data_IF_183303012971
#
_entry.id   IF_183303012971
#
_cell.length_a   1.000
_cell.length_b   1.000
_cell.length_c   1.000
_cell.angle_alpha   90.00
_cell.angle_beta   90.00
_cell.angle_gamma   90.00
#
_symmetry.space_group_name_H-M   'P 1'
#
loop_
_entity.id
_entity.type
_entity.pdbx_description
1 polymer ?
#
# COMPACT_ATOMS: atom_id res chain seq x y z
N UNK A 1 7.22 -36.00 -8.06
CA UNK A 1 7.23 -35.07 -8.97
C UNK A 1 5.68 -34.37 -9.57
N UNK A 2 5.76 -33.52 -8.59
CA UNK A 2 4.58 -32.91 -9.56
C UNK A 2 4.98 -31.90 -10.89
N UNK A 3 4.16 -32.39 -11.44
CA UNK A 3 3.58 -32.12 -13.06
C UNK A 3 3.05 -30.40 -12.80
N UNK A 4 3.96 -29.63 -12.97
CA UNK A 4 3.38 -28.08 -13.49
C UNK A 4 2.81 -28.10 -14.73
N UNK A 5 1.63 -28.01 -14.32
CA UNK A 5 0.21 -27.68 -15.11
C UNK A 5 0.56 -26.46 -16.23
N UNK A 6 0.60 -26.51 -17.44
CA UNK A 6 0.86 -25.26 -18.10
C UNK A 6 0.33 -24.13 -17.88
N UNK A 7 1.17 -22.64 -18.18
CA UNK A 7 0.37 -21.56 -17.44
C UNK A 7 -1.00 -21.43 -18.17
N UNK A 8 -1.89 -21.86 -18.86
CA UNK A 8 -2.75 -21.77 -19.54
C UNK A 8 -4.18 -22.73 -18.98
N UNK A 9 -3.74 -23.61 -18.75
CA UNK A 9 -4.65 -24.39 -17.56
C UNK A 9 -4.74 -23.86 -16.71
N UNK A 10 -4.73 -23.27 -16.07
CA UNK A 10 -5.23 -22.59 -14.43
C UNK A 10 -6.63 -22.44 -14.99
N UNK A 11 -7.29 -22.90 -13.43
CA UNK A 11 -8.65 -23.07 -13.17
C UNK A 11 -8.65 -21.35 -12.78
N UNK A 12 -8.89 -20.48 -13.23
CA UNK A 12 -8.59 -18.51 -12.61
C UNK A 12 -10.03 -18.49 -12.29
N UNK A 13 -11.10 -19.03 -12.64
CA UNK A 13 -12.44 -19.14 -12.40
C UNK A 13 -12.66 -19.87 -10.93
N UNK A 14 -11.82 -20.86 -10.49
CA UNK A 14 -11.71 -21.14 -9.06
C UNK A 14 -10.70 -19.91 -8.10
N UNK A 15 -10.75 -19.10 -8.65
CA UNK A 15 -10.04 -17.98 -7.46
C UNK A 15 -9.99 -16.88 -8.00
N UNK A 16 -11.07 -16.34 -8.37
CA UNK A 16 -11.35 -14.96 -8.76
C UNK A 16 -11.46 -14.05 -7.52
N UNK A 17 -11.26 -14.22 -6.06
CA UNK A 17 -10.93 -13.37 -5.12
C UNK A 17 -8.96 -12.90 -5.09
N UNK A 18 -8.70 -14.46 -5.43
CA UNK A 18 -7.38 -14.17 -5.35
C UNK A 18 -6.97 -13.37 -6.70
N UNK A 19 -6.91 -13.68 -8.11
CA UNK A 19 -6.76 -12.45 -9.21
C UNK A 19 -7.14 -11.25 -9.09
N UNK A 20 -8.59 -10.89 -8.27
CA UNK A 20 -8.94 -9.70 -7.94
C UNK A 20 -7.69 -8.80 -7.24
N UNK A 21 -7.57 -9.44 -6.10
CA UNK A 21 -6.38 -8.88 -4.93
C UNK A 21 -5.03 -8.90 -6.08
N UNK A 22 -4.43 -10.35 -7.06
CA UNK A 22 -3.60 -9.67 -7.73
C UNK A 22 -3.44 -8.73 -8.61
N UNK A 23 -4.27 -7.93 -9.47
CA UNK A 23 -4.90 -7.21 -10.48
C UNK A 23 -4.50 -5.52 -9.21
N UNK A 24 -5.27 -5.69 -8.28
CA UNK A 24 -5.47 -4.45 -7.10
C UNK A 24 -4.29 -3.87 -7.01
N UNK A 25 -3.34 -5.61 -5.87
CA UNK A 25 -1.85 -5.15 -5.69
C UNK A 25 -0.93 -4.56 -6.79
N UNK A 26 -1.22 -5.23 -7.93
CA UNK A 26 -0.21 -4.81 -9.38
C UNK A 26 -0.81 -3.02 -9.34
N UNK A 27 -2.02 -2.78 -9.42
CA UNK A 27 -2.23 -1.51 -9.97
C UNK A 27 -1.85 -0.48 -8.65
N UNK A 28 -1.67 -0.89 -6.90
CA UNK A 28 -1.57 0.09 -6.25
C UNK A 28 -0.24 0.19 -5.78
N UNK A 29 0.88 -1.30 -6.24
CA UNK A 29 2.58 -0.91 -6.74
C UNK A 29 2.79 0.16 -7.46
N UNK A 30 2.31 0.25 -8.32
CA UNK A 30 2.04 0.97 -9.91
C UNK A 30 1.86 2.67 -9.31
N UNK A 31 1.04 3.00 -8.69
CA UNK A 31 0.19 4.21 -7.87
C UNK A 31 1.23 4.51 -6.50
N UNK A 32 1.72 3.67 -6.34
CA UNK A 32 2.99 4.01 -5.13
C UNK A 32 3.91 4.23 -5.72
N UNK A 33 4.47 3.54 -6.26
CA UNK A 33 5.87 3.79 -6.78
C UNK A 33 5.86 5.02 -7.52
N UNK A 34 5.08 5.54 -8.40
CA UNK A 34 4.60 6.99 -9.21
C UNK A 34 4.55 8.08 -8.29
N UNK A 35 3.69 7.17 -7.03
CA UNK A 35 3.00 8.76 -6.13
C UNK A 35 4.20 9.51 -5.13
N UNK A 36 5.31 8.21 -4.40
CA UNK A 36 6.36 8.18 -3.58
C UNK A 36 7.34 9.58 -3.97
N UNK A 37 7.70 9.43 -5.32
CA UNK A 37 8.93 10.26 -5.98
C UNK A 37 8.17 11.66 -6.35
N UNK A 38 6.34 11.64 -6.51
CA UNK A 38 5.83 12.96 -7.20
C UNK A 38 5.43 13.55 -5.60
N UNK A 39 4.97 15.04 -5.97
CA UNK A 39 4.87 16.25 -5.23
C UNK A 39 3.84 16.01 -4.44
N UNK A 40 3.51 15.54 -3.05
CA UNK A 40 2.67 15.73 -2.22
C UNK A 40 2.05 16.62 -1.58
N UNK A 41 2.41 18.33 -1.53
CA UNK A 41 2.23 19.26 -1.28
C UNK A 41 2.89 20.30 -2.26
N UNK A 42 1.90 20.70 -2.51
CA UNK A 42 2.07 22.11 -3.66
C UNK A 42 2.16 23.14 -3.56
N UNK A 43 2.80 24.29 -3.54
CA UNK A 43 2.58 25.84 -2.77
C UNK A 43 1.52 26.86 -3.81
N UNK A 44 0.32 27.15 -3.28
CA UNK A 44 -1.38 27.58 -3.70
C UNK A 44 -1.06 28.67 -4.52
N UNK A 45 0.40 29.05 -4.60
CA UNK A 45 0.57 30.38 -5.51
C UNK A 45 0.92 29.45 -6.64
N UNK A 46 1.25 28.39 -6.90
CA UNK A 46 1.45 28.01 -8.39
C UNK A 46 0.60 27.97 -9.61
N UNK A 47 -0.57 28.55 -9.31
CA UNK A 47 -1.64 28.86 -10.74
C UNK A 47 -1.50 30.58 -10.50
N UNK A 48 -0.90 31.46 -9.43
CA UNK A 48 -0.41 32.74 -10.13
C UNK A 48 0.49 33.10 -10.87
N UNK A 49 0.14 33.68 -12.37
CA UNK A 49 1.00 33.71 -12.97
C UNK A 49 1.89 34.33 -12.42
N UNK A 50 3.26 34.43 -12.49
CA UNK A 50 4.10 35.62 -12.18
C UNK A 50 4.14 36.54 -12.42
N UNK A 51 3.78 37.59 -11.60
CA UNK A 51 3.28 39.35 -11.53
C UNK A 51 4.79 39.35 -11.59
N UNK A 52 4.98 39.48 -13.14
CA UNK A 52 5.91 41.27 -13.48
C UNK A 52 7.43 40.56 -13.02
N UNK A 53 7.82 39.73 -13.07
CA UNK A 53 9.54 39.58 -12.19
C UNK A 53 9.65 38.26 -11.32
N UNK A 54 8.66 37.26 -11.83
CA UNK A 54 8.93 36.15 -11.17
C UNK A 54 9.64 35.31 -12.25
N UNK A 55 10.38 34.23 -11.78
CA UNK A 55 11.26 33.48 -12.51
C UNK A 55 10.25 32.28 -12.90
N UNK A 56 10.03 32.04 -14.44
CA UNK A 56 8.74 30.53 -14.73
C UNK A 56 8.99 29.33 -14.37
N UNK A 57 10.47 29.00 -13.94
CA UNK A 57 10.81 28.14 -13.66
C UNK A 57 11.39 27.90 -11.98
N UNK A 58 10.15 28.40 -11.36
CA UNK A 58 10.14 28.61 -9.77
C UNK A 58 8.92 27.99 -9.18
N UNK A 59 8.72 26.43 -9.08
CA UNK A 59 7.91 26.05 -9.32
C UNK A 59 7.88 25.00 -8.00
N UNK A 60 7.60 25.04 -6.11
CA UNK A 60 8.01 24.63 -5.77
C UNK A 60 6.79 23.51 -5.17
N UNK A 61 7.23 22.21 -4.68
CA UNK A 61 7.12 21.08 -4.12
C UNK A 61 7.39 20.66 -2.99
N UNK A 62 6.62 20.38 -2.12
CA UNK A 62 7.23 19.14 -0.92
C UNK A 62 6.92 17.65 -1.52
N UNK A 63 8.13 17.32 -1.37
CA UNK A 63 7.88 15.26 -1.57
C UNK A 63 7.97 14.79 -0.24
N UNK A 64 7.62 13.21 -0.38
CA UNK A 64 8.22 13.07 0.88
C UNK A 64 9.43 13.06 1.26
N UNK A 65 10.16 12.94 0.48
CA UNK A 65 11.74 12.94 0.63
C UNK A 65 12.39 14.69 1.13
N UNK A 66 11.67 15.65 1.42
CA UNK A 66 11.99 16.52 1.31
C UNK A 66 11.41 17.96 -0.25
N UNK A 67 12.29 19.02 -0.53
CA UNK A 67 11.12 20.39 -0.82
C UNK A 67 12.11 20.37 -2.31
N UNK A 68 11.33 20.53 -3.24
CA UNK A 68 12.08 20.90 -4.87
C UNK A 68 11.18 22.26 -5.04
N UNK A 69 12.46 23.32 -5.60
CA UNK A 69 12.15 24.55 -6.23
C UNK A 69 11.75 24.32 -7.20
N UNK A 70 11.59 23.40 -8.33
CA UNK A 70 10.76 23.44 -9.50
C UNK A 70 10.60 21.41 -9.18
N UNK A 71 8.99 21.23 -9.00
CA UNK A 71 8.87 19.81 -9.57
C UNK A 71 9.08 19.08 -10.49
N UNK A 72 9.64 19.74 -11.63
CA UNK A 72 9.48 19.13 -12.88
C UNK A 72 11.44 18.05 -12.99
N UNK A 73 12.12 19.14 -11.71
CA UNK A 73 13.60 18.50 -11.61
C UNK A 73 13.32 17.63 -10.97
N UNK A 74 14.75 16.99 -10.97
CA UNK A 74 14.62 15.65 -9.83
C UNK A 74 15.82 16.44 -8.46
N UNK A 75 16.07 17.81 -8.89
CA UNK A 75 17.00 17.99 -8.05
C UNK A 75 16.16 18.51 -6.73
N UNK A 76 17.02 18.12 -5.48
CA UNK A 76 16.27 18.97 -4.38
C UNK A 76 16.86 19.94 -4.11
N UNK A 77 16.13 20.96 -3.54
CA UNK A 77 16.96 22.02 -2.76
C UNK A 77 16.75 21.94 -1.35
N UNK A 78 15.65 21.61 -0.62
CA UNK A 78 16.01 21.30 0.95
C UNK A 78 15.63 19.75 0.89
N UNK A 79 16.41 19.25 1.79
CA UNK A 79 16.53 17.85 2.08
C UNK A 79 15.58 17.83 3.76
N UNK A 80 15.11 16.93 4.19
CA UNK A 80 14.45 16.22 5.20
C UNK A 80 15.85 16.95 6.60
N UNK A 81 16.45 17.20 6.22
CA UNK A 81 18.00 16.89 7.05
C UNK A 81 18.51 19.30 7.00
N UNK A 82 17.28 19.10 6.49
CA UNK A 82 18.51 20.63 6.33
C UNK A 82 17.46 21.65 7.32
N UNK A 83 19.03 22.30 7.79
CA UNK A 83 18.25 23.68 9.04
C UNK A 83 16.59 24.10 9.00
N UNK A 84 16.34 24.15 7.86
CA UNK A 84 14.90 24.94 7.88
C UNK A 84 13.85 23.91 8.29
N UNK A 85 14.09 22.90 8.36
CA UNK A 85 13.01 21.72 8.43
C UNK A 85 13.42 20.64 9.66
N UNK A 86 15.25 20.78 9.40
CA UNK A 86 15.25 19.93 11.00
C UNK A 86 15.71 20.88 12.44
N UNK A 87 15.50 22.01 12.22
CA UNK A 87 14.79 22.89 13.22
C UNK A 87 13.49 22.57 14.07
N UNK A 88 12.73 21.56 13.40
CA UNK A 88 11.56 21.19 14.31
C UNK A 88 12.03 19.32 14.68
N UNK A 89 12.13 19.38 15.35
CA UNK A 89 12.15 17.49 15.73
C UNK A 89 11.66 16.76 15.24
N UNK A 90 10.05 17.37 16.05
CA UNK A 90 8.36 16.77 15.16
C UNK A 90 8.23 16.72 13.63
N UNK A 91 8.64 17.67 13.22
CA UNK A 91 8.35 17.55 11.47
C UNK A 91 9.32 16.45 11.04
N UNK A 92 10.30 16.57 11.44
CA UNK A 92 11.84 15.72 10.75
C UNK A 92 11.63 14.49 11.02
N UNK A 93 11.39 13.87 12.70
CA UNK A 93 10.99 12.52 12.53
C UNK A 93 9.59 12.12 11.66
N UNK A 94 8.78 12.72 11.73
CA UNK A 94 7.47 12.05 10.89
C UNK A 94 8.04 12.15 9.06
N UNK A 95 8.54 13.42 8.59
CA UNK A 95 8.97 12.88 7.21
C UNK A 95 9.74 11.48 7.29
N UNK A 96 10.83 11.63 8.46
CA UNK A 96 11.67 10.04 8.25
C UNK A 96 11.16 9.13 8.29
N UNK A 97 9.89 9.11 9.25
CA UNK A 97 8.70 7.75 8.93
C UNK A 97 7.93 7.92 8.11
N UNK A 98 7.51 8.81 7.56
CA UNK A 98 6.85 8.82 6.62
C UNK A 98 8.01 8.29 5.17
N UNK A 99 9.01 8.86 4.83
CA UNK A 99 10.17 8.05 4.30
C UNK A 99 9.99 6.46 4.81
N UNK A 100 10.34 5.93 5.36
CA UNK A 100 10.70 4.70 5.92
C UNK A 100 9.35 3.52 5.61
N UNK A 101 7.88 4.62 5.72
CA UNK A 101 6.82 3.72 5.85
C UNK A 101 5.99 3.64 4.21
N UNK A 102 7.08 4.42 3.36
CA UNK A 102 6.52 4.74 2.20
C UNK A 102 7.34 3.03 1.34
N UNK A 103 8.58 2.97 2.14
CA UNK A 103 9.74 1.51 1.18
C UNK A 103 8.99 0.39 2.04
N UNK A 104 8.69 0.53 3.19
CA UNK A 104 7.91 -0.44 3.85
C UNK A 104 6.59 -0.98 2.78
N UNK A 105 5.91 0.10 2.76
CA UNK A 105 4.49 -0.04 2.14
C UNK A 105 4.92 -0.60 0.61
N UNK A 106 5.68 -0.14 0.08
CA UNK A 106 6.22 -0.82 -1.48
C UNK A 106 6.65 -2.33 -1.65
N UNK A 107 7.82 -2.33 -0.91
CA UNK A 107 7.87 -4.23 -0.27
C UNK A 107 6.62 -4.70 0.23
N UNK A 108 5.77 -4.58 1.17
CA UNK A 108 4.45 -5.27 1.29
C UNK A 108 3.91 -5.47 0.24
N UNK A 109 3.54 -4.19 -0.26
CA UNK A 109 2.36 -4.62 -1.24
C UNK A 109 2.97 -5.18 -2.97
N UNK A 110 4.43 -5.51 -3.00
CA UNK A 110 4.99 -6.38 -3.58
C UNK A 110 4.79 -7.87 -3.34
N UNK A 111 4.87 -8.15 -2.17
CA UNK A 111 5.01 -9.46 -1.30
C UNK A 111 3.41 -9.91 -1.35
N UNK A 112 2.71 -9.02 -1.31
CA UNK A 112 0.58 -9.46 -1.65
C UNK A 112 0.68 -9.79 -2.72
N UNK A 113 1.59 -9.15 -3.71
CA UNK A 113 1.60 -9.11 -5.37
C UNK A 113 1.63 -11.01 -5.59
N UNK A 114 2.85 -11.26 -4.93
CA UNK A 114 3.71 -12.94 -5.37
C UNK A 114 2.63 -13.57 -4.50
N UNK A 115 2.50 -12.93 -3.44
CA UNK A 115 1.64 -14.10 -2.09
C UNK A 115 0.44 -14.68 -3.44
N UNK A 116 -0.62 -13.45 -3.90
CA UNK A 116 -1.51 -13.48 -4.47
C UNK A 116 -1.33 -14.74 -6.13
N UNK A 117 -0.36 -14.51 -6.43
CA UNK A 117 0.10 -14.97 -7.97
C UNK A 117 0.41 -16.71 -7.17
N UNK A 118 1.18 -16.75 -6.37
CA UNK A 118 1.35 -17.82 -5.48
C UNK A 118 -0.07 -18.70 -5.38
N UNK A 119 -0.92 -18.30 -4.78
CA UNK A 119 -2.32 -18.31 -4.61
C UNK A 119 -3.18 -18.89 -5.63
N UNK A 120 -3.08 -18.29 -6.95
CA UNK A 120 -3.02 -18.48 -8.32
C UNK A 120 -2.48 -19.79 -8.73
N UNK A 121 -1.35 -19.67 -8.63
CA UNK A 121 -1.05 -21.41 -8.94
C UNK A 121 -1.23 -22.64 -8.50
N UNK A 122 -2.15 -22.45 -7.26
CA UNK A 122 -2.66 -23.27 -6.32
C UNK A 122 -2.02 -23.74 -5.02
N UNK A 123 -1.42 -22.67 -4.81
CA UNK A 123 -0.90 -22.53 -2.82
C UNK A 123 -2.30 -22.20 -2.08
N UNK A 124 -1.96 -22.88 -1.16
CA UNK A 124 -3.30 -22.87 -0.27
C UNK A 124 -2.67 -21.68 1.01
N UNK A 125 -2.17 -20.77 0.51
CA UNK A 125 -1.90 -19.89 1.75
C UNK A 125 -2.48 -18.45 1.83
N UNK A 126 -3.97 -19.07 2.63
CA UNK A 126 -5.23 -17.98 2.19
C UNK A 126 -4.66 -16.91 3.20
N UNK A 127 -4.34 -17.04 4.06
CA UNK A 127 -4.15 -16.37 6.14
C UNK A 127 -3.26 -15.89 5.37
N UNK A 128 -2.14 -16.16 5.09
CA UNK A 128 -0.69 -15.30 4.73
C UNK A 128 -1.09 -14.18 4.01
N UNK A 129 -1.64 -14.29 3.05
CA UNK A 129 -1.90 -13.10 1.65
C UNK A 129 -3.31 -12.42 2.64
N UNK A 130 -3.88 -12.64 3.57
CA UNK A 130 -4.96 -12.09 4.54
C UNK A 130 -4.13 -10.64 4.97
N UNK A 131 -3.27 -11.53 5.97
CA UNK A 131 -2.46 -11.09 6.82
C UNK A 131 -1.28 -9.94 6.62
N UNK A 132 -0.88 -10.48 5.25
CA UNK A 132 0.02 -9.64 4.60
C UNK A 132 -0.71 -8.58 4.16
N UNK A 133 -1.74 -8.67 3.48
CA UNK A 133 -2.38 -7.63 3.05
C UNK A 133 -3.42 -6.38 3.91
N UNK A 134 -3.28 -7.25 5.35
CA UNK A 134 -4.06 -6.11 6.57
C UNK A 134 -2.49 -5.54 7.28
N UNK A 135 -1.03 -5.87 6.82
CA UNK A 135 -0.31 -5.32 7.03
C UNK A 135 0.23 -4.30 5.97
N UNK A 136 -0.02 -4.92 4.95
CA UNK A 136 0.23 -3.32 3.32
C UNK A 136 0.02 -1.91 4.10
N UNK A 137 -1.86 -3.21 4.38
CA UNK A 137 -2.76 -1.40 4.23
C UNK A 137 -2.41 -0.67 5.79
N UNK A 138 -1.78 -1.19 6.72
CA UNK A 138 -1.31 -0.09 7.98
C UNK A 138 0.13 0.52 7.16
N UNK A 139 0.76 -0.30 6.49
CA UNK A 139 1.92 0.45 5.79
C UNK A 139 2.05 1.53 5.29
N UNK A 140 0.99 1.09 4.11
CA UNK A 140 0.24 2.31 3.45
C UNK A 140 -0.37 3.64 4.16
N UNK A 141 -1.16 3.33 5.15
CA UNK A 141 -1.70 4.41 5.80
C UNK A 141 -0.67 5.65 6.43
N UNK A 142 0.46 5.22 6.89
CA UNK A 142 1.39 6.16 7.11
C UNK A 142 1.75 7.36 6.54
N UNK A 143 1.93 6.89 5.15
CA UNK A 143 3.01 8.19 4.54
C UNK A 143 1.69 9.27 4.00
N UNK A 144 0.51 8.80 3.36
CA UNK A 144 -0.65 9.75 3.17
C UNK A 144 -1.23 10.23 4.58
N UNK A 145 -1.49 9.73 5.26
CA UNK A 145 -1.55 10.42 6.86
C UNK A 145 -0.75 11.31 7.25
N UNK A 146 0.44 11.11 7.21
CA UNK A 146 1.46 12.10 7.71
C UNK A 146 1.24 13.57 6.77
N UNK A 147 1.43 13.14 5.82
CA UNK A 147 0.82 14.72 4.75
C UNK A 147 -0.47 15.22 5.16
N UNK A 148 -1.52 14.35 5.33
CA UNK A 148 -2.57 14.81 5.59
C UNK A 148 -2.54 16.12 7.05
N UNK A 149 -1.74 15.23 8.14
CA UNK A 149 -1.33 15.96 9.21
C UNK A 149 -0.76 17.43 9.11
N UNK A 150 -0.11 17.57 8.23
CA UNK A 150 0.71 18.59 7.77
C UNK A 150 0.30 19.74 7.06
N UNK A 151 -0.73 19.33 6.52
CA UNK A 151 -2.12 20.53 6.09
C UNK A 151 -2.68 20.71 7.09
N UNK A 152 -3.47 20.15 8.01
CA UNK A 152 -4.34 20.77 8.63
C UNK A 152 -3.63 21.27 9.71
N UNK A 153 -2.22 20.82 10.27
CA UNK A 153 -2.03 21.33 11.65
C UNK A 153 -0.72 22.25 11.57
N UNK A 154 -0.24 22.85 12.05
CA UNK A 154 1.03 23.41 11.97
C UNK A 154 2.22 22.79 13.12
N UNK A 155 3.08 22.94 13.04
CA UNK A 155 4.15 22.24 13.71
C UNK A 155 5.38 23.23 14.31
N UNK A 156 5.38 23.36 15.53
CA UNK A 156 6.75 24.43 15.52
C UNK A 156 6.33 25.65 15.28
N UNK A 157 5.09 26.02 15.34
CA UNK A 157 4.39 27.53 14.98
C UNK A 157 5.10 27.28 13.07
N UNK A 158 5.18 26.81 12.31
CA UNK A 158 5.61 26.71 11.11
C UNK A 158 4.11 26.57 10.29
N UNK A 159 3.48 27.18 9.69
CA UNK A 159 2.66 27.48 8.46
C UNK A 159 2.80 26.83 7.33
N UNK A 160 3.68 26.49 7.02
CA UNK A 160 4.57 26.34 5.46
C UNK A 160 3.71 24.91 4.79
N UNK A 161 3.46 24.14 5.85
CA UNK A 161 3.05 23.01 4.94
C UNK A 161 1.51 22.89 4.98
N UNK A 162 0.85 24.17 5.73
CA UNK A 162 -0.82 24.57 5.95
C UNK A 162 -0.84 24.52 4.89
N UNK A 163 -2.80 24.10 4.90
CA UNK A 163 -3.68 24.70 3.53
C UNK A 163 -4.15 25.89 3.40
N UNK A 164 -3.03 26.67 4.22
CA UNK A 164 -2.96 28.70 3.87
C UNK A 164 -2.00 28.78 2.88
N UNK A 165 -0.96 27.83 3.00
CA UNK A 165 -0.03 28.01 1.98
C UNK A 165 0.39 26.41 0.87
N UNK A 166 -0.03 26.00 1.24
CA UNK A 166 -0.43 24.58 0.02
C UNK A 166 -1.15 24.02 -0.36
N UNK A 167 -1.24 23.20 -1.05
CA UNK A 167 -2.83 22.20 -1.94
C UNK A 167 -2.05 20.70 -1.76
N UNK A 168 -3.18 19.95 -2.03
CA UNK A 168 -2.57 18.64 -1.65
C UNK A 168 -2.46 18.09 -3.63
N UNK A 169 -1.08 18.00 -4.05
CA UNK A 169 -0.03 17.12 -5.34
C UNK A 169 -0.56 15.95 -5.46
N UNK A 170 -0.41 15.27 -6.82
CA UNK A 170 -0.62 14.70 -7.33
C UNK A 170 0.16 13.51 -6.97
N UNK A 171 1.14 13.40 -5.97
CA UNK A 171 1.78 12.53 -5.28
C UNK A 171 0.57 12.00 -4.21
N UNK A 172 -0.09 12.49 -3.29
CA UNK A 172 -0.71 12.59 -2.38
C UNK A 172 -2.06 12.02 -2.63
N UNK A 173 -2.52 12.30 -4.01
CA UNK A 173 -3.72 11.28 -4.85
C UNK A 173 -3.37 10.47 -5.05
N UNK A 174 -2.55 9.83 -5.42
CA UNK A 174 -1.86 8.54 -6.29
C UNK A 174 -2.03 7.63 -4.67
N UNK A 175 -1.17 8.60 -3.83
CA UNK A 175 -1.07 7.15 -2.64
C UNK A 175 -2.32 7.23 -2.05
N UNK A 176 -3.25 7.65 -1.52
CA UNK A 176 -4.89 7.80 -1.73
C UNK A 176 -4.97 6.54 -2.00
N UNK A 177 -5.33 6.63 -3.61
CA UNK A 177 -5.87 5.83 -4.69
C UNK A 177 -5.13 4.17 -4.66
N UNK A 178 -4.01 4.22 -4.13
CA UNK A 178 -3.39 3.58 -4.12
C UNK A 178 -3.48 2.04 -2.85
N UNK A 179 -3.60 3.06 -1.41
CA UNK A 179 -4.39 2.45 -0.19
C UNK A 179 -5.72 1.82 -0.77
N UNK A 180 -6.94 2.92 -1.06
CA UNK A 180 -8.25 2.59 -1.51
C UNK A 180 -8.03 1.42 -2.49
N UNK A 181 -7.59 1.39 -3.63
CA UNK A 181 -7.55 0.14 -4.57
C UNK A 181 -6.98 -1.00 -3.61
N UNK A 182 -6.30 -0.78 -2.67
CA UNK A 182 -5.84 -2.21 -1.59
C UNK A 182 -6.17 -2.50 -0.41
N UNK A 183 -7.46 -1.79 -0.24
CA UNK A 183 -8.79 -2.04 0.51
C UNK A 183 -9.48 -2.54 -0.16
N UNK A 184 -10.15 -1.86 -0.80
CA UNK A 184 -11.29 -2.47 -2.08
C UNK A 184 -10.59 -3.91 -2.20
N UNK A 185 -9.39 -4.55 -2.99
CA UNK A 185 -8.90 -5.61 -3.14
C UNK A 185 -9.00 -6.40 -1.98
N UNK A 186 -9.00 -5.79 -0.77
CA UNK A 186 -9.03 -7.06 0.26
C UNK A 186 -10.04 -7.21 0.57
N UNK A 187 -11.56 -6.55 0.66
CA UNK A 187 -12.59 -6.95 0.79
C UNK A 187 -13.10 -7.62 -0.33
N UNK A 188 -12.67 -7.38 -1.43
CA UNK A 188 -13.64 -8.42 -2.53
C UNK A 188 -12.86 -10.03 -2.62
N UNK A 189 -11.33 -9.90 -1.82
CA UNK A 189 -10.76 -11.15 -1.60
C UNK A 189 -11.43 -12.18 -0.67
N UNK A 190 -11.77 -10.99 0.59
CA UNK A 190 -12.02 -12.08 1.55
C UNK A 190 -13.63 -12.38 1.47
N UNK A 191 -14.53 -11.42 0.65
CA UNK A 191 -15.91 -12.35 0.28
C UNK A 191 -15.91 -13.32 -1.35
N UNK A 192 -14.75 -12.99 -1.68
CA UNK A 192 -15.04 -13.75 -3.13
C UNK A 192 -14.32 -15.14 -2.96
N UNK A 193 -13.15 -14.87 -2.08
CA UNK A 193 -12.38 -16.34 -1.92
C UNK A 193 -13.02 -17.28 -1.25
N UNK A 194 -13.41 -18.38 -1.71
CA UNK A 194 -13.93 -19.50 -1.10
C UNK A 194 -13.10 -19.87 0.50
N UNK A 195 -13.54 -19.55 1.56
CA UNK A 195 -12.80 -20.45 3.09
C UNK A 195 -12.52 -21.86 2.86
N UNK A 196 -11.48 -22.10 2.98
CA UNK A 196 -10.98 -23.75 3.65
C UNK A 196 -11.50 -24.24 4.93
N UNK A 197 -12.16 -24.07 4.98
CA UNK A 197 -13.13 -23.88 6.23
C UNK A 197 -14.21 -24.82 6.34
N UNK A 198 -13.59 -26.15 6.11
CA UNK A 198 -14.61 -27.29 7.16
C UNK A 198 -14.67 -28.50 6.22
N UNK A 199 -13.68 -28.99 5.38
CA UNK A 199 -13.32 -30.42 4.70
C UNK A 199 -12.53 -30.92 5.76
N UNK A 200 -11.28 -30.46 6.40
CA UNK A 200 -10.74 -31.11 7.36
C UNK A 200 -11.62 -31.47 8.75
N UNK A 201 -12.42 -30.59 8.74
CA UNK A 201 -12.81 -31.28 10.10
C UNK A 201 -14.13 -32.28 9.90
N UNK A 202 -14.72 -32.43 8.73
CA UNK A 202 -15.65 -33.42 8.60
C UNK A 202 -14.95 -34.72 8.25
N UNK A 203 -13.46 -34.78 7.37
CA UNK A 203 -12.76 -35.99 7.13
C UNK A 203 -12.19 -35.99 8.70
N UNK A 204 -11.67 -35.62 9.21
CA UNK A 204 -11.12 -36.14 10.56
C UNK A 204 -12.58 -36.79 11.61
N UNK A 205 -13.85 -36.43 11.19
CA UNK A 205 -14.93 -36.74 11.95
C UNK A 205 -15.54 -38.18 11.36
N UNK A 206 -15.14 -38.40 9.97
CA UNK A 206 -15.32 -38.86 9.35
C UNK A 206 -14.56 -40.58 9.77
N UNK A 207 -13.35 -40.09 9.40
CA UNK A 207 -12.17 -41.08 9.90
C UNK A 207 -12.19 -41.75 10.93
N UNK A 208 -12.78 -40.66 12.21
CA UNK A 208 -12.77 -41.11 13.91
C UNK A 208 -14.04 -42.33 14.01
N UNK A 209 -14.97 -41.93 13.17
CA UNK A 209 -15.96 -42.28 13.39
C UNK A 209 -15.93 -43.83 12.84
N UNK A 210 -15.31 -44.28 11.31
CA UNK A 210 -15.32 -45.20 10.84
C UNK A 210 -14.00 -46.37 11.68
N UNK A 211 -13.24 -45.90 12.32
CA UNK A 211 -12.27 -46.82 13.49
C UNK A 211 -12.97 -46.66 14.32
N UNK A 212 -13.70 -46.11 14.96
CA UNK A 212 -14.90 -46.90 15.99
C UNK A 212 -15.66 -48.11 15.80
N UNK A 213 -16.25 -48.02 14.00
CA UNK A 213 -17.27 -48.63 14.15
C UNK A 213 -16.77 -49.96 13.92
N UNK A 214 -15.18 -49.87 13.34
CA UNK A 214 -14.60 -51.64 12.71
C UNK A 214 -14.04 -52.22 14.42
N UNK A 215 -13.42 -51.82 14.98
CA UNK A 215 -13.15 -51.71 16.66
C UNK A 215 -14.40 -52.99 17.69
N UNK A 216 -15.45 -52.70 17.03
CA UNK A 216 -17.05 -52.69 17.50
C UNK A 216 -17.20 -54.13 16.81
N UNK A 217 -16.79 -54.81 15.67
CA UNK A 217 -17.50 -56.22 15.50
C UNK A 217 -16.20 -57.07 15.06
N UNK A 218 -15.19 -56.45 16.62
CA UNK A 218 -13.69 -57.67 15.81
C UNK A 218 -14.02 -58.94 17.54
N UNK A 219 -15.21 -58.37 18.45
CA UNK A 219 -15.31 -59.07 20.18
C UNK A 219 -16.91 -59.36 19.96
N UNK A 220 -17.57 -60.27 19.42
CA UNK A 220 -18.40 -61.19 19.59
C UNK A 220 -18.43 -62.49 18.78
#
# INVERSE_FOLDING_TARGET
MARRKAFYEQEYSRHIGAVIMCIASFVAVALATCGTPLGMLMLRTWDETPEEGGNPEFRPCFTLWGKRNNCWNANYSDRVTDPLIAGCSDIRTRFEAAEAFSVIALFSLLFVFGASWSKICGSSIKTTVMVLSVFAIGATTVPWAIVTSFYYTPFCGLEFLTYKQTRFGAGYALLVASFAVQVLGLILFTFLEPEIVSTKREEDKEAGSDASSHASSASH
#
